data_IF_821243303177
#
_entry.id   IF_821243303177
#
_cell.length_a   1.000
_cell.length_b   1.000
_cell.length_c   1.000
_cell.angle_alpha   90.00
_cell.angle_beta   90.00
_cell.angle_gamma   90.00
#
_symmetry.space_group_name_H-M   'P 1'
#
loop_
_entity.id
_entity.type
_entity.pdbx_description
1 polymer ?
#
# COMPACT_ATOMS: atom_id res chain seq x y z
N UNK A 1 25.29 -16.14 4.56
CA UNK A 1 23.75 -16.57 4.57
C UNK A 1 22.99 -15.89 3.52
N UNK A 2 22.59 -16.57 2.81
CA UNK A 2 21.68 -16.03 1.77
C UNK A 2 19.94 -16.12 1.99
N UNK A 3 19.37 -14.76 2.30
CA UNK A 3 17.91 -14.72 2.32
C UNK A 3 17.50 -14.14 0.99
N UNK A 4 16.43 -14.96 0.55
CA UNK A 4 15.46 -14.16 -0.14
C UNK A 4 13.85 -13.91 0.80
N UNK A 5 13.26 -12.34 0.13
CA UNK A 5 12.35 -11.91 0.19
C UNK A 5 11.27 -11.91 -0.52
N UNK A 6 10.40 -12.87 -1.11
CA UNK A 6 9.36 -12.40 -2.51
C UNK A 6 7.86 -12.15 -1.73
N UNK A 7 7.28 -11.18 -1.81
CA UNK A 7 6.33 -10.65 -2.09
C UNK A 7 6.02 -9.59 -3.21
N UNK A 8 4.93 -9.18 -3.27
CA UNK A 8 4.29 -7.76 -3.72
C UNK A 8 5.89 -6.79 -3.64
N UNK A 9 5.42 -5.49 -4.30
CA UNK A 9 6.00 -4.20 -3.83
C UNK A 9 6.77 -3.98 -2.41
N UNK A 10 6.16 -4.53 -1.51
CA UNK A 10 6.79 -4.43 0.12
C UNK A 10 8.15 -5.28 0.43
N UNK A 11 8.29 -6.42 -0.60
CA UNK A 11 9.52 -7.00 -0.80
C UNK A 11 10.58 -6.29 -0.60
N UNK A 12 10.54 -5.63 -1.51
CA UNK A 12 12.36 -4.55 -1.30
C UNK A 12 12.23 -3.61 0.27
N UNK A 13 10.86 -3.26 0.37
CA UNK A 13 11.18 -2.61 2.01
C UNK A 13 11.61 -3.48 3.33
N UNK A 14 11.00 -5.13 3.64
CA UNK A 14 11.49 -6.11 4.06
C UNK A 14 12.86 -6.00 3.88
N UNK A 15 13.78 -6.54 2.94
CA UNK A 15 14.65 -6.76 2.29
C UNK A 15 15.65 -5.88 2.48
N UNK A 16 15.76 -4.49 2.40
CA UNK A 16 16.63 -3.96 3.16
C UNK A 16 16.02 -3.60 4.61
N UNK A 17 15.01 -4.18 5.39
CA UNK A 17 15.44 -3.50 6.69
C UNK A 17 16.35 -5.02 7.15
N UNK A 18 16.06 -6.20 6.67
CA UNK A 18 16.66 -7.70 7.03
C UNK A 18 18.15 -6.97 6.73
N UNK A 19 18.75 -6.44 5.26
CA UNK A 19 19.82 -6.47 5.13
C UNK A 19 20.75 -5.11 6.20
N UNK A 20 19.78 -4.41 7.05
CA UNK A 20 20.71 -3.52 7.80
C UNK A 20 20.76 -4.33 9.41
N UNK A 21 19.80 -5.37 9.68
CA UNK A 21 19.65 -5.74 10.82
C UNK A 21 20.81 -7.31 10.78
N UNK A 22 20.90 -7.79 9.69
CA UNK A 22 22.11 -8.62 9.52
C UNK A 22 23.09 -8.41 8.28
N UNK A 23 23.83 -7.81 8.91
CA UNK A 23 24.92 -6.71 7.66
C UNK A 23 26.20 -7.98 7.20
N UNK A 24 25.90 -9.42 7.70
CA UNK A 24 26.72 -10.79 7.41
C UNK A 24 26.02 -11.46 5.96
N UNK A 25 24.23 -10.95 5.84
CA UNK A 25 23.56 -11.63 4.87
C UNK A 25 23.41 -10.75 4.11
N UNK A 26 23.56 -11.73 2.41
CA UNK A 26 22.77 -11.12 1.51
C UNK A 26 21.18 -11.22 1.25
N UNK A 27 20.72 -10.18 1.12
CA UNK A 27 19.27 -10.46 1.08
C UNK A 27 18.90 -9.84 -0.36
N UNK A 28 18.06 -10.19 -0.80
CA UNK A 28 17.64 -10.00 -2.17
C UNK A 28 15.76 -10.07 -2.32
N UNK A 29 15.40 -9.03 -2.82
CA UNK A 29 14.18 -8.87 -3.22
C UNK A 29 13.40 -9.43 -4.19
N UNK A 30 12.07 -10.16 -4.77
CA UNK A 30 11.57 -10.92 -5.73
C UNK A 30 10.38 -10.72 -5.75
N UNK A 31 10.08 -10.19 -6.71
CA UNK A 31 8.24 -9.59 -6.69
C UNK A 31 7.50 -10.59 -7.90
N UNK A 32 6.72 -11.38 -6.78
CA UNK A 32 5.85 -12.58 -7.19
C UNK A 32 5.13 -12.17 -8.42
N UNK A 33 4.86 -10.84 -8.66
CA UNK A 33 3.61 -10.25 -9.85
C UNK A 33 4.48 -9.84 -10.88
N UNK A 34 5.45 -9.31 -10.76
CA UNK A 34 6.71 -8.85 -11.74
C UNK A 34 7.00 -9.97 -12.13
N UNK A 35 7.29 -11.23 -11.92
CA UNK A 35 7.87 -12.57 -12.25
C UNK A 35 6.73 -12.88 -12.68
N UNK A 36 5.54 -13.17 -13.19
CA UNK A 36 4.62 -13.74 -13.27
C UNK A 36 4.13 -13.01 -14.98
N UNK A 37 4.10 -11.42 -14.47
CA UNK A 37 3.26 -10.49 -15.71
C UNK A 37 4.33 -10.73 -17.02
N UNK A 38 5.76 -11.02 -16.28
CA UNK A 38 6.76 -11.13 -17.81
C UNK A 38 7.15 -12.71 -17.42
N UNK A 39 6.28 -13.43 -17.48
CA UNK A 39 6.83 -15.18 -17.57
C UNK A 39 7.66 -15.50 -17.29
N UNK A 40 8.29 -15.19 -15.87
CA UNK A 40 9.45 -15.69 -15.19
C UNK A 40 9.29 -16.32 -13.70
N UNK A 41 8.25 -16.75 -13.84
CA UNK A 41 7.82 -17.93 -12.54
C UNK A 41 8.83 -19.12 -12.31
N UNK A 42 8.83 -19.30 -13.24
CA UNK A 42 10.17 -20.76 -13.13
C UNK A 42 11.37 -20.37 -13.32
N UNK A 43 11.74 -19.17 -13.27
CA UNK A 43 13.20 -18.61 -13.21
C UNK A 43 13.32 -18.13 -11.88
N UNK A 44 12.28 -17.66 -11.30
CA UNK A 44 12.30 -16.81 -9.68
C UNK A 44 12.43 -17.70 -8.73
N UNK A 45 11.47 -19.08 -9.72
CA UNK A 45 11.60 -20.16 -8.24
C UNK A 45 13.15 -21.00 -8.24
N UNK A 46 13.55 -20.91 -9.37
CA UNK A 46 15.12 -21.71 -9.40
C UNK A 46 15.82 -21.22 -9.00
N UNK A 47 15.94 -19.78 -8.48
CA UNK A 47 16.83 -19.06 -7.89
C UNK A 47 16.38 -19.06 -6.43
N UNK A 48 15.62 -19.25 -6.21
CA UNK A 48 15.09 -19.13 -4.90
C UNK A 48 15.55 -20.25 -3.89
N UNK A 49 15.97 -21.71 -4.75
CA UNK A 49 16.76 -22.61 -4.68
C UNK A 49 17.80 -22.09 -4.30
N UNK A 50 18.63 -21.74 -4.26
CA UNK A 50 19.75 -20.80 -4.02
C UNK A 50 20.28 -20.06 -2.34
N UNK A 51 19.26 -19.91 -1.87
CA UNK A 51 19.00 -18.78 -0.71
C UNK A 51 18.74 -20.17 0.30
N UNK A 52 19.42 -19.84 1.48
CA UNK A 52 19.13 -20.68 2.69
C UNK A 52 18.07 -20.47 3.85
N UNK A 53 17.29 -19.38 3.44
CA UNK A 53 16.23 -18.63 3.99
C UNK A 53 14.94 -18.12 3.02
N UNK A 54 13.51 -18.50 3.33
CA UNK A 54 12.82 -17.77 2.43
C UNK A 54 11.86 -16.82 3.08
N UNK A 55 11.73 -15.54 3.17
CA UNK A 55 10.79 -14.67 3.85
C UNK A 55 9.67 -14.72 2.60
N UNK A 56 8.45 -14.79 2.92
CA UNK A 56 7.04 -14.53 2.02
C UNK A 56 5.77 -14.00 2.17
N UNK A 57 5.77 -13.32 1.22
CA UNK A 57 3.99 -13.33 1.58
C UNK A 57 2.94 -14.28 0.65
N UNK A 58 2.04 -13.81 1.13
CA UNK A 58 0.86 -15.16 0.57
C UNK A 58 0.53 -14.55 -0.66
N UNK A 59 0.61 -16.45 -1.18
CA UNK A 59 0.31 -15.80 -2.77
C UNK A 59 -0.47 -17.09 -3.19
N UNK A 60 -1.86 -16.96 -4.22
CA UNK A 60 -2.55 -18.31 -4.36
C UNK A 60 -1.67 -19.47 -5.17
N UNK A 61 -2.50 -20.25 -5.88
CA UNK A 61 -1.46 -21.73 -6.54
C UNK A 61 -1.23 -20.24 -8.16
N UNK A 62 -2.48 -19.83 -8.35
CA UNK A 62 -2.01 -19.01 -9.81
C UNK A 62 -0.68 -18.26 -9.92
N UNK A 63 -0.22 -18.69 -8.64
CA UNK A 63 1.52 -18.30 -8.84
C UNK A 63 2.44 -19.02 -8.99
N UNK A 64 1.95 -20.54 -9.53
CA UNK A 64 2.86 -21.78 -9.56
C UNK A 64 3.89 -22.56 -8.27
N UNK A 65 5.13 -22.35 -8.43
CA UNK A 65 6.35 -22.68 -7.42
C UNK A 65 6.55 -21.52 -6.75
N UNK A 66 6.02 -20.25 -7.21
CA UNK A 66 6.33 -18.76 -6.10
C UNK A 66 5.15 -18.86 -5.37
N UNK A 67 3.59 -19.97 -5.22
CA UNK A 67 2.41 -19.72 -4.78
C UNK A 67 2.77 -20.39 -2.85
N UNK A 68 2.33 -19.88 -2.15
CA UNK A 68 2.19 -20.16 -0.55
C UNK A 68 2.85 -21.45 -0.23
N UNK A 69 2.23 -22.30 -0.88
CA UNK A 69 1.45 -23.67 -0.87
C UNK A 69 2.93 -24.69 -1.53
N UNK A 70 3.45 -23.78 -2.98
CA UNK A 70 4.87 -24.69 -3.22
C UNK A 70 5.87 -24.32 -2.70
N UNK A 71 6.46 -23.59 -2.25
CA UNK A 71 7.78 -23.11 -1.84
C UNK A 71 8.25 -24.14 -0.72
N UNK A 72 7.15 -24.64 0.11
CA UNK A 72 7.96 -25.73 0.81
C UNK A 72 9.22 -26.77 0.20
N UNK A 73 8.46 -26.98 -0.86
CA UNK A 73 8.95 -28.08 -2.25
C UNK A 73 10.05 -27.39 -2.24
N UNK A 74 10.53 -26.22 -2.23
CA UNK A 74 12.22 -25.85 -2.73
C UNK A 74 13.64 -26.54 -1.64
N UNK A 75 12.89 -27.12 -0.66
CA UNK A 75 13.62 -27.57 0.77
C UNK A 75 13.99 -26.71 1.50
N UNK A 76 13.75 -25.15 1.81
CA UNK A 76 14.25 -24.11 2.31
C UNK A 76 13.22 -23.78 3.60
N UNK A 77 13.83 -23.12 4.88
CA UNK A 77 12.87 -22.55 5.67
C UNK A 77 12.00 -21.68 4.91
N UNK A 78 10.95 -21.49 5.15
CA UNK A 78 9.71 -20.10 4.46
C UNK A 78 9.23 -20.23 5.98
N UNK A 79 9.86 -18.48 6.01
CA UNK A 79 8.57 -17.48 6.86
C UNK A 79 8.04 -16.67 6.27
N UNK A 80 6.45 -16.65 7.16
CA UNK A 80 5.57 -15.84 6.76
C UNK A 80 5.58 -14.59 6.74
N UNK A 81 5.02 -13.29 6.07
CA UNK A 81 5.09 -12.02 5.91
C UNK A 81 4.07 -11.55 5.65
N UNK A 82 3.38 -10.59 6.42
CA UNK A 82 2.03 -9.91 6.17
C UNK A 82 2.02 -9.19 4.93
N UNK A 83 1.08 -8.63 4.41
CA UNK A 83 0.71 -7.48 3.09
C UNK A 83 0.45 -6.44 3.77
N UNK A 84 1.41 -5.16 4.38
CA UNK A 84 0.86 -4.52 5.69
C UNK A 84 -0.48 -3.22 4.74
N UNK A 85 -1.65 -3.76 5.16
CA UNK A 85 -2.28 -2.36 3.85
C UNK A 85 -2.97 -1.72 5.62
N UNK A 86 -3.15 -0.64 5.08
CA UNK A 86 -3.69 0.32 6.96
C UNK A 86 -4.28 1.51 5.67
N UNK A 87 -5.49 1.95 5.78
CA UNK A 87 -6.64 2.81 4.54
C UNK A 87 -6.88 3.89 5.72
N UNK A 88 -6.52 4.02 6.77
CA UNK A 88 -7.01 5.02 7.79
C UNK A 88 -6.49 6.00 7.88
N UNK A 89 -5.37 6.84 6.97
CA UNK A 89 -4.83 7.41 6.62
C UNK A 89 -5.73 8.31 5.30
N UNK A 90 -5.99 7.24 4.47
CA UNK A 90 -6.34 7.37 3.06
C UNK A 90 -8.02 7.00 2.61
N UNK A 91 -8.64 7.18 3.56
CA UNK A 91 -10.56 6.38 3.33
C UNK A 91 -10.86 6.83 1.80
N UNK A 92 -10.32 8.23 1.18
CA UNK A 92 -10.59 8.14 0.06
C UNK A 92 -10.08 7.63 -1.30
N UNK A 93 -8.91 6.79 -0.67
CA UNK A 93 -7.51 6.25 -1.89
C UNK A 93 -8.39 4.69 -2.52
N UNK A 94 -8.98 4.22 -3.65
CA UNK A 94 -9.64 3.51 -4.05
C UNK A 94 -8.89 2.49 -4.98
N UNK A 95 -9.20 1.84 -5.25
CA UNK A 95 -9.03 0.74 -6.86
C UNK A 95 -10.58 0.77 -7.43
N UNK A 96 -10.10 1.31 -8.84
CA UNK A 96 -11.43 1.01 -9.72
C UNK A 96 -11.02 0.05 -10.76
N UNK A 97 -11.99 -0.98 -11.06
CA UNK A 97 -11.89 -2.20 -11.04
C UNK A 97 -12.94 -2.50 -12.64
N UNK A 98 -12.60 -2.64 -13.76
CA UNK A 98 -13.64 -3.13 -14.47
C UNK A 98 -13.01 -4.46 -14.97
N UNK A 99 -14.69 -5.24 -15.09
CA UNK A 99 -14.18 -7.04 -15.48
C UNK A 99 -12.68 -7.59 -14.76
N UNK A 100 -12.41 -7.44 -13.57
CA UNK A 100 -11.46 -7.99 -12.39
C UNK A 100 -10.42 -7.00 -13.15
N UNK A 101 -9.87 -6.25 -14.09
CA UNK A 101 -8.96 -5.07 -14.20
C UNK A 101 -8.55 -3.70 -13.43
N UNK A 102 -7.93 -3.67 -12.49
CA UNK A 102 -7.50 -2.14 -12.46
C UNK A 102 -7.24 -1.50 -13.33
N UNK A 103 -8.23 0.02 -13.21
CA UNK A 103 -8.30 0.75 -14.48
C UNK A 103 -7.21 1.97 -13.56
N UNK A 104 -6.22 2.29 -14.86
CA UNK A 104 -5.25 3.66 -14.70
C UNK A 104 -5.79 4.40 -14.25
N UNK A 105 -4.99 5.62 -13.19
CA UNK A 105 -5.40 7.24 -13.01
C UNK A 105 -4.12 8.01 -13.02
N UNK A 106 -4.58 9.15 -13.08
CA UNK A 106 -3.35 10.66 -13.32
C UNK A 106 -2.16 10.11 -12.37
N UNK A 107 -2.45 9.41 -10.96
CA UNK A 107 -1.50 8.63 -9.79
C UNK A 107 -0.84 7.50 -9.61
N UNK A 108 -0.84 7.11 -11.21
CA UNK A 108 -0.82 5.46 -10.99
C UNK A 108 -2.71 4.92 -10.99
N UNK A 109 -2.22 3.49 -10.36
CA UNK A 109 -3.64 2.29 -9.80
C UNK A 109 -4.67 3.33 -9.43
N UNK A 110 -4.81 4.06 -8.41
CA UNK A 110 -5.13 4.91 -7.42
C UNK A 110 -6.22 5.62 -7.54
N UNK A 111 -7.58 5.77 -7.34
CA UNK A 111 -8.65 6.76 -7.51
C UNK A 111 -9.19 7.62 -6.46
N UNK A 112 -9.27 8.80 -6.53
CA UNK A 112 -10.16 9.08 -5.46
C UNK A 112 -11.69 8.48 -5.39
N UNK A 113 -12.36 8.50 -4.34
CA UNK A 113 -13.71 7.77 -4.57
C UNK A 113 -14.43 8.79 -4.61
N UNK A 114 -14.05 9.83 -4.13
CA UNK A 114 -14.89 11.12 -3.99
C UNK A 114 -15.42 11.21 -5.53
N UNK A 115 -13.96 11.74 -6.54
CA UNK A 115 -14.02 12.15 -7.99
C UNK A 115 -14.43 11.04 -8.62
N UNK A 116 -14.39 9.83 -8.61
CA UNK A 116 -14.77 8.56 -9.30
C UNK A 116 -16.65 8.90 -9.04
N UNK A 117 -17.28 9.42 -7.80
CA UNK A 117 -18.59 9.34 -7.41
C UNK A 117 -19.23 10.31 -7.96
N UNK A 118 -18.17 11.94 -7.82
CA UNK A 118 -19.08 12.54 -8.55
C UNK A 118 -19.30 12.49 -9.75
N UNK A 119 -17.98 12.29 -10.60
CA UNK A 119 -18.17 12.08 -11.61
C UNK A 119 -19.78 11.48 -12.27
N UNK A 120 -19.69 9.85 -12.03
CA UNK A 120 -20.77 8.95 -11.87
C UNK A 120 -22.15 9.85 -11.68
N UNK A 121 -22.50 11.06 -10.85
CA UNK A 121 -23.37 11.69 -10.82
C UNK A 121 -23.70 12.69 -11.51
N UNK A 122 -22.51 12.94 -12.49
CA UNK A 122 -22.67 14.22 -13.00
C UNK A 122 -22.86 15.94 -12.49
N UNK A 123 -21.75 15.16 -11.62
CA UNK A 123 -21.46 16.52 -10.65
C UNK A 123 -20.31 17.39 -11.88
N UNK A 124 -20.01 19.03 -12.15
CA UNK A 124 -19.80 19.18 -12.98
C UNK A 124 -18.25 19.67 -12.46
N UNK A 125 -16.99 19.40 -13.18
CA UNK A 125 -15.85 19.76 -12.80
C UNK A 125 -15.61 20.45 -12.29
N UNK A 126 -15.90 21.50 -11.98
CA UNK A 126 -15.21 22.70 -11.16
C UNK A 126 -15.66 22.51 -9.78
N UNK A 127 -17.31 21.80 -9.62
CA UNK A 127 -17.97 21.62 -8.44
C UNK A 127 -16.84 20.51 -6.99
N UNK A 128 -16.34 19.71 -8.04
CA UNK A 128 -15.72 18.82 -7.25
C UNK A 128 -14.98 19.25 -5.96
N UNK A 129 -14.10 20.14 -6.56
CA UNK A 129 -13.43 20.45 -5.13
C UNK A 129 -14.23 20.77 -3.87
N UNK A 130 -15.29 21.32 -3.93
CA UNK A 130 -15.99 21.68 -2.59
C UNK A 130 -16.84 20.62 -1.99
N UNK A 131 -16.76 19.49 -2.84
CA UNK A 131 -16.80 17.68 -1.86
C UNK A 131 -15.76 17.77 -0.43
N UNK A 132 -14.62 17.98 -1.00
CA UNK A 132 -13.30 17.73 -0.07
C UNK A 132 -13.50 18.49 1.49
N UNK A 133 -14.72 18.23 1.94
CA UNK A 133 -14.49 18.81 3.01
C UNK A 133 -14.84 18.72 4.48
N UNK A 134 -14.68 18.98 5.33
CA UNK A 134 -15.10 17.88 6.43
C UNK A 134 -17.00 17.56 6.93
N UNK A 135 -17.55 17.91 6.40
CA UNK A 135 -19.18 17.87 6.41
C UNK A 135 -19.27 16.36 5.84
N UNK A 136 -18.33 16.19 4.59
CA UNK A 136 -18.67 15.27 3.40
C UNK A 136 -17.55 14.49 4.02
N UNK A 137 -17.04 14.12 4.52
CA UNK A 137 -16.12 13.55 5.16
C UNK A 137 -16.60 12.67 6.30
N UNK A 138 -17.29 13.10 7.68
CA UNK A 138 -18.34 12.74 8.29
C UNK A 138 -19.13 12.29 7.62
N UNK A 139 -20.18 12.41 6.67
CA UNK A 139 -21.00 11.37 6.02
C UNK A 139 -20.23 10.22 5.45
N UNK A 140 -19.08 10.43 4.93
CA UNK A 140 -18.66 9.24 4.24
C UNK A 140 -18.01 8.10 5.50
N UNK A 141 -17.82 8.77 6.58
CA UNK A 141 -17.54 8.11 7.94
C UNK A 141 -16.19 8.21 7.57
N UNK A 142 -15.03 8.79 6.78
CA UNK A 142 -13.92 9.23 6.31
C UNK A 142 -13.14 9.73 8.21
N UNK A 143 -13.89 10.19 8.95
CA UNK A 143 -13.17 10.56 10.20
C UNK A 143 -12.83 9.86 11.31
N UNK A 144 -13.70 8.46 11.37
CA UNK A 144 -13.86 7.79 12.18
C UNK A 144 -13.05 6.39 11.50
N UNK A 145 -12.35 6.46 10.47
CA UNK A 145 -11.69 5.13 9.49
C UNK A 145 -10.49 4.72 10.37
N UNK A 146 -10.04 5.61 10.94
CA UNK A 146 -8.35 5.09 11.43
C UNK A 146 -8.25 4.51 12.51
N UNK A 147 -9.77 4.25 13.50
CA UNK A 147 -9.62 3.59 14.53
C UNK A 147 -10.07 1.80 14.12
N UNK A 148 -10.60 1.68 12.72
CA UNK A 148 -11.24 0.21 12.67
C UNK A 148 -9.84 -0.35 11.48
N UNK A 149 -9.15 1.04 11.10
CA UNK A 149 -8.11 0.45 10.01
C UNK A 149 -6.79 -0.17 11.20
N UNK A 150 -6.85 0.71 12.36
CA UNK A 150 -5.76 -0.21 13.26
C UNK A 150 -6.14 -1.53 13.97
N UNK A 151 -7.63 -1.56 14.27
CA UNK A 151 -7.66 -2.99 14.78
C UNK A 151 -7.45 -3.98 13.59
N UNK A 152 -8.01 -4.10 12.20
CA UNK A 152 -7.64 -4.34 11.28
C UNK A 152 -6.13 -5.02 11.26
N UNK A 153 -5.53 -3.91 11.13
CA UNK A 153 -3.86 -3.97 11.04
C UNK A 153 -3.33 -4.49 12.17
N UNK A 154 -3.37 -4.42 13.59
CA UNK A 154 -3.46 -5.54 14.92
C UNK A 154 -3.98 -7.11 14.66
N UNK A 155 -5.47 -7.00 13.97
CA UNK A 155 -5.87 -8.91 14.07
C UNK A 155 -5.37 -8.80 12.54
N UNK A 156 -4.48 -8.11 11.93
CA UNK A 156 -3.88 -8.56 10.49
C UNK A 156 -2.31 -9.36 11.55
N UNK A 157 -1.29 -8.72 11.97
CA UNK A 157 0.09 -9.08 12.56
C UNK A 157 -0.19 -9.86 13.64
N UNK A 158 -1.17 -10.30 14.38
CA UNK A 158 -1.47 -11.57 15.45
C UNK A 158 -1.23 -12.51 14.38
N UNK A 159 -2.18 -12.34 13.35
CA UNK A 159 -2.64 -13.63 12.07
C UNK A 159 -1.00 -13.87 12.06
N UNK A 160 -0.09 -13.13 12.24
CA UNK A 160 1.48 -13.76 11.85
C UNK A 160 1.73 -14.23 12.77
N UNK A 161 1.25 -13.86 14.45
CA UNK A 161 2.29 -13.95 15.16
C UNK A 161 3.21 -13.03 15.62
N UNK A 162 2.76 -11.78 15.13
CA UNK A 162 3.45 -10.51 15.99
C UNK A 162 2.74 -9.40 16.59
N UNK A 163 3.37 -9.75 17.80
CA UNK A 163 2.29 -8.54 18.60
C UNK A 163 3.14 -7.11 18.63
N UNK A 164 2.62 -5.92 18.26
CA UNK A 164 3.27 -5.10 17.41
C UNK A 164 2.15 -3.85 17.91
N UNK A 165 1.47 -3.93 18.93
CA UNK A 165 0.26 -3.16 19.30
C UNK A 165 1.54 -1.60 19.62
N UNK A 166 2.84 -1.82 20.22
CA UNK A 166 3.33 -0.84 21.04
C UNK A 166 3.92 0.23 19.61
N UNK A 167 4.40 -0.81 18.81
CA UNK A 167 4.76 -0.42 17.52
C UNK A 167 4.33 0.68 16.60
N UNK A 168 2.91 -0.27 16.63
CA UNK A 168 1.68 0.75 15.58
C UNK A 168 1.72 2.31 16.34
N UNK A 169 1.23 1.95 17.34
CA UNK A 169 1.45 3.60 18.01
C UNK A 169 2.41 4.36 18.02
N UNK A 170 4.08 3.62 18.25
CA UNK A 170 5.01 4.30 17.58
C UNK A 170 4.91 4.89 16.63
N UNK A 171 4.88 4.29 15.53
CA UNK A 171 4.75 4.76 14.24
C UNK A 171 3.98 5.63 13.67
N UNK A 172 2.41 5.68 14.54
CA UNK A 172 1.57 6.69 14.57
C UNK A 172 2.38 8.28 15.05
N UNK A 173 2.41 8.02 16.15
CA UNK A 173 3.26 9.02 16.63
C UNK A 173 4.60 9.96 16.07
N UNK A 174 5.16 9.06 15.07
CA UNK A 174 6.13 9.44 13.94
C UNK A 174 5.30 10.23 12.96
N UNK A 175 4.50 10.14 12.62
CA UNK A 175 3.38 11.13 11.78
C UNK A 175 2.56 9.76 11.36
N UNK A 176 2.14 10.16 9.75
CA UNK A 176 1.55 8.82 8.71
C UNK A 176 2.62 7.81 8.58
N UNK A 177 2.32 6.70 8.89
CA UNK A 177 3.32 6.02 8.62
C UNK A 177 3.28 5.13 7.63
N UNK A 178 2.03 5.37 6.68
CA UNK A 178 1.45 5.02 5.17
C UNK A 178 2.00 6.08 4.30
N UNK A 179 2.21 5.92 3.33
CA UNK A 179 2.16 6.45 2.10
C UNK A 179 1.20 6.68 1.09
N UNK A 180 0.59 5.68 1.32
CA UNK A 180 -0.55 4.78 0.42
C UNK A 180 -1.09 3.86 1.36
N UNK A 181 -2.77 3.26 0.71
CA UNK A 181 -3.51 2.54 1.32
C UNK A 181 -2.56 0.86 1.82
N UNK A 182 -1.55 0.88 0.77
CA UNK A 182 -0.75 -0.77 0.74
C UNK A 182 0.93 -0.30 0.75
N UNK A 183 0.69 0.77 0.75
CA UNK A 183 2.45 1.54 0.63
C UNK A 183 3.33 2.24 1.95
N UNK A 184 3.54 1.32 2.76
CA UNK A 184 3.78 1.53 4.58
C UNK A 184 5.08 2.17 4.15
N UNK A 185 5.79 3.32 4.82
CA UNK A 185 6.81 3.88 5.14
C UNK A 185 8.03 2.46 5.48
N UNK A 186 9.34 2.88 4.45
CA UNK A 186 10.36 1.67 5.10
C UNK A 186 10.88 1.76 6.26
N UNK A 187 10.59 2.45 7.74
CA UNK A 187 10.97 2.12 9.00
C UNK A 187 9.68 0.62 9.29
N UNK A 188 7.80 0.73 9.07
CA UNK A 188 7.14 0.10 9.62
C UNK A 188 7.78 -1.90 8.88
N UNK A 189 8.06 -1.26 7.48
CA UNK A 189 8.66 -2.89 7.01
C UNK A 189 9.64 -3.35 7.54
N UNK A 190 10.90 -2.12 8.26
CA UNK A 190 11.25 -2.50 8.74
C UNK A 190 11.67 -3.39 10.19
N UNK A 191 10.55 -2.96 10.59
CA UNK A 191 10.03 -3.26 11.93
C UNK A 191 9.60 -4.86 12.48
N UNK A 192 8.23 -4.96 11.04
CA UNK A 192 7.94 -6.27 10.44
C UNK A 192 8.24 -7.00 10.72
N UNK A 193 9.76 -6.49 9.54
CA UNK A 193 10.62 -7.53 9.21
C UNK A 193 12.12 -7.94 10.42
N UNK A 194 12.08 -7.05 11.36
CA UNK A 194 12.91 -7.52 12.39
C UNK A 194 11.85 -8.59 13.61
N UNK A 195 10.42 -8.30 13.86
CA UNK A 195 9.74 -9.03 14.58
C UNK A 195 9.55 -10.51 13.60
N UNK A 196 9.35 -10.60 12.90
CA UNK A 196 9.84 -12.12 11.71
C UNK A 196 11.20 -12.65 12.22
N UNK A 197 11.87 -12.13 11.83
CA UNK A 197 13.53 -12.58 11.54
C UNK A 197 13.53 -13.03 13.25
N UNK A 198 13.24 -12.24 14.54
CA UNK A 198 13.58 -12.69 15.70
C UNK A 198 12.58 -14.27 15.63
N UNK A 199 11.30 -14.34 15.52
CA UNK A 199 10.50 -15.27 15.27
C UNK A 199 10.98 -16.67 14.77
N UNK A 200 11.54 -16.01 13.35
CA UNK A 200 12.60 -17.37 12.75
C UNK A 200 14.10 -17.59 13.34
N UNK A 201 14.38 -16.91 14.60
CA UNK A 201 15.92 -17.29 15.24
C UNK A 201 16.83 -16.74 14.53
N UNK A 202 17.05 -15.57 13.89
CA UNK A 202 18.03 -15.18 12.77
C UNK A 202 18.18 -13.77 13.78
N UNK A 203 17.11 -13.10 14.68
CA UNK A 203 17.72 -12.54 15.45
C UNK A 203 17.75 -12.62 17.04
N UNK A 204 17.95 -11.69 17.80
CA UNK A 204 17.97 -12.05 19.29
C UNK A 204 16.95 -10.96 19.68
N UNK A 205 16.04 -11.58 20.93
CA UNK A 205 14.95 -11.01 20.93
C UNK A 205 15.12 -9.34 21.21
N UNK A 206 16.27 -9.13 21.84
CA UNK A 206 16.78 -7.44 21.68
C UNK A 206 17.10 -6.96 20.64
N UNK A 207 17.50 -7.49 19.40
CA UNK A 207 17.57 -6.64 18.59
C UNK A 207 16.90 -5.12 18.20
N UNK A 208 17.62 -3.90 17.76
CA UNK A 208 17.57 -2.67 17.90
C UNK A 208 16.35 -2.70 16.77
N UNK A 209 15.84 -1.56 16.41
CA UNK A 209 14.89 -1.01 15.64
C UNK A 209 15.84 -0.27 14.38
N UNK A 210 15.79 -0.34 12.93
CA UNK A 210 16.88 -0.01 12.40
C UNK A 210 15.71 1.38 11.06
N UNK A 211 16.16 2.08 10.81
CA UNK A 211 16.01 3.16 9.81
C UNK A 211 16.16 2.76 8.63
N UNK A 212 16.07 2.40 7.70
CA UNK A 212 16.59 1.64 6.04
C UNK A 212 16.67 3.14 5.53
N UNK A 213 17.68 3.76 5.12
CA UNK A 213 18.30 4.84 4.65
C UNK A 213 17.98 5.20 2.87
N UNK A 214 16.94 4.49 2.38
CA UNK A 214 16.25 4.15 0.97
C UNK A 214 14.44 3.63 1.66
N UNK A 215 13.70 4.47 1.29
CA UNK A 215 12.52 4.04 1.80
C UNK A 215 11.72 3.52 -0.08
N UNK A 216 11.76 2.58 -0.72
CA UNK A 216 11.52 2.05 -1.87
C UNK A 216 10.19 2.70 -2.59
N UNK A 217 9.42 2.14 -2.00
CA UNK A 217 7.67 2.58 -1.91
C UNK A 217 7.81 4.17 -1.53
N UNK A 218 8.58 5.03 -1.47
CA UNK A 218 7.99 6.67 -1.25
C UNK A 218 8.77 7.24 -2.36
N UNK A 219 9.22 6.34 -3.61
CA UNK A 219 9.33 6.35 -5.33
C UNK A 219 8.13 6.52 -6.29
N UNK A 220 7.43 5.62 -5.44
CA UNK A 220 5.63 5.37 -5.86
C UNK A 220 5.05 6.66 -5.77
N UNK A 221 3.33 6.35 -5.79
CA UNK A 221 2.72 7.05 -5.87
C UNK A 221 2.46 7.32 -4.17
N UNK A 222 2.34 8.92 -4.08
CA UNK A 222 1.84 9.01 -2.37
C UNK A 222 0.37 9.91 -2.56
N UNK A 223 -0.03 9.34 -1.57
CA UNK A 223 -1.75 10.20 -1.54
C UNK A 223 -1.35 10.94 -0.20
N UNK A 224 -2.11 12.27 -0.11
CA UNK A 224 -2.10 12.89 0.92
C UNK A 224 -3.28 12.72 2.23
N UNK A 225 -2.93 12.84 3.31
CA UNK A 225 -3.91 13.00 4.10
C UNK A 225 -4.37 14.45 4.44
N UNK A 226 -6.00 14.36 4.11
CA UNK A 226 -6.62 15.21 3.72
C UNK A 226 -6.90 16.67 4.88
N UNK A 227 -6.92 17.56 5.24
CA UNK A 227 -6.36 18.39 6.35
C UNK A 227 -7.37 17.76 7.19
N UNK A 228 -8.62 17.62 7.16
CA UNK A 228 -9.18 17.97 8.15
C UNK A 228 -9.32 16.44 8.76
N UNK A 229 -8.99 15.45 8.11
CA UNK A 229 -8.95 14.30 8.54
C UNK A 229 -7.57 14.02 9.63
N UNK A 230 -6.42 15.11 8.91
CA UNK A 230 -5.52 15.28 9.30
C UNK A 230 -5.47 15.85 11.03
N UNK A 231 -6.41 17.27 10.84
CA UNK A 231 -6.80 17.31 12.31
C UNK A 231 -6.86 16.52 13.42
N UNK A 232 -8.07 15.88 13.05
CA UNK A 232 -8.40 14.82 14.02
C UNK A 232 -7.47 13.50 14.05
N UNK A 233 -6.68 13.38 13.55
CA UNK A 233 -5.51 12.18 13.83
C UNK A 233 -4.40 13.00 13.90
N UNK A 234 -4.43 14.52 14.67
CA UNK A 234 -3.01 15.16 15.10
C UNK A 234 -1.65 14.83 14.16
N UNK A 235 -1.91 14.77 12.95
CA UNK A 235 -0.96 14.73 11.56
C UNK A 235 -0.67 15.75 10.81
N UNK A 236 0.19 16.02 9.66
CA UNK A 236 0.54 16.92 8.54
C UNK A 236 -0.61 16.28 7.62
N UNK A 237 -1.31 17.43 7.38
CA UNK A 237 -2.32 17.54 6.13
C UNK A 237 -1.68 18.11 4.88
N UNK A 238 -2.27 17.25 3.81
CA UNK A 238 -2.40 18.08 2.19
C UNK A 238 -3.10 17.82 1.24
N UNK A 239 -3.05 18.73 0.47
CA UNK A 239 -3.91 18.52 -0.97
C UNK A 239 -2.94 18.18 -2.29
N UNK A 240 -1.77 17.76 -2.17
CA UNK A 240 -0.39 17.34 -2.91
C UNK A 240 -0.64 15.68 -2.77
N UNK A 241 -0.53 14.88 -4.13
CA UNK A 241 -0.51 13.88 -4.41
C UNK A 241 0.75 13.59 -5.63
N UNK A 242 1.73 12.99 -4.85
CA UNK A 242 2.74 12.51 -5.59
C UNK A 242 2.37 11.45 -6.66
N UNK A 243 2.62 12.15 -7.91
CA UNK A 243 2.42 10.73 -9.13
C UNK A 243 3.75 9.48 -8.95
N UNK A 244 3.60 8.61 -9.21
CA UNK A 244 4.67 7.20 -9.54
C UNK A 244 5.29 8.14 -10.71
N UNK A 245 6.87 8.04 -10.33
CA UNK A 245 8.03 8.58 -11.58
C UNK A 245 9.49 7.85 -11.17
N UNK A 246 9.66 7.43 -12.60
CA UNK A 246 10.49 6.85 -12.53
C UNK A 246 12.03 7.67 -12.23
N UNK A 247 12.61 6.89 -11.51
CA UNK A 247 13.84 7.28 -10.68
C UNK A 247 14.51 8.34 -11.11
N UNK A 248 14.96 7.51 -12.48
CA UNK A 248 15.60 7.94 -13.67
C UNK A 248 15.28 9.40 -14.57
N UNK A 249 15.13 10.47 -14.52
CA UNK A 249 14.76 11.63 -15.49
C UNK A 249 15.34 12.45 -14.51
N UNK A 250 14.99 14.03 -15.51
CA UNK A 250 15.39 15.54 -15.06
C UNK A 250 14.00 15.51 -13.77
N UNK A 251 12.77 15.21 -13.73
CA UNK A 251 11.66 15.43 -13.05
C UNK A 251 12.13 14.29 -11.56
N UNK A 252 12.60 13.54 -11.57
CA UNK A 252 12.98 12.25 -10.56
C UNK A 252 11.37 11.81 -9.56
N UNK A 253 11.97 12.03 -8.57
CA UNK A 253 10.77 11.73 -7.32
C UNK A 253 10.17 13.04 -7.54
N UNK A 254 10.01 14.10 -8.15
CA UNK A 254 9.48 15.79 -7.77
C UNK A 254 8.46 15.83 -8.82
N UNK A 255 7.47 14.68 -8.94
CA UNK A 255 5.89 15.08 -9.57
C UNK A 255 4.95 15.09 -8.51
N UNK A 256 4.74 16.16 -8.44
CA UNK A 256 3.50 16.42 -7.68
C UNK A 256 2.28 17.74 -8.31
N UNK A 257 0.98 16.89 -8.26
CA UNK A 257 -0.49 17.43 -8.33
C UNK A 257 -1.00 18.04 -7.07
N UNK A 258 -2.03 19.20 -7.31
CA UNK A 258 -2.62 19.45 -6.62
C UNK A 258 -4.41 18.94 -7.25
N UNK A 259 -5.38 18.56 -6.12
CA UNK A 259 -6.80 18.23 -6.27
C UNK A 259 -7.35 18.77 -7.51
N UNK A 260 -7.16 20.09 -8.34
CA UNK A 260 -7.76 20.69 -9.27
C UNK A 260 -7.24 19.89 -10.12
N UNK A 261 -6.14 19.53 -10.12
CA UNK A 261 -5.38 18.66 -11.48
C UNK A 261 -5.76 17.29 -11.50
N UNK A 262 -5.68 16.47 -10.51
CA UNK A 262 -6.19 15.25 -10.18
C UNK A 262 -7.45 14.98 -10.62
N UNK A 263 -9.17 16.01 -10.20
CA UNK A 263 -9.50 16.20 -10.92
C UNK A 263 -9.72 16.25 -12.22
N UNK A 264 -9.44 17.17 -12.82
CA UNK A 264 -9.55 16.89 -14.35
C UNK A 264 -9.46 16.03 -15.25
N UNK A 265 -7.97 15.72 -14.55
CA UNK A 265 -7.19 14.58 -15.47
C UNK A 265 -8.27 12.90 -15.57
N UNK A 266 -8.71 12.99 -13.80
CA UNK A 266 -9.66 11.70 -13.56
C UNK A 266 -10.62 12.06 -14.79
N UNK A 267 -11.47 12.95 -14.62
CA UNK A 267 -12.57 12.75 -15.36
C UNK A 267 -12.47 13.24 -16.65
N UNK A 268 -11.01 13.21 -17.31
CA UNK A 268 -10.99 13.31 -18.93
C UNK A 268 -10.31 11.46 -18.81
N UNK A 269 -10.07 10.84 -18.13
CA UNK A 269 -10.18 9.20 -17.96
C UNK A 269 -11.09 8.09 -17.89
N UNK A 270 -12.20 9.06 -17.31
CA UNK A 270 -13.48 8.55 -16.86
C UNK A 270 -14.15 8.79 -18.00
N UNK A 271 -14.28 9.40 -19.05
CA UNK A 271 -15.02 9.71 -19.96
C UNK A 271 -14.87 8.75 -21.21
N UNK A 272 -14.26 7.94 -20.93
CA UNK A 272 -13.31 6.87 -21.72
C UNK A 272 -13.90 5.25 -21.24
N UNK A 273 -14.77 5.64 -19.80
CA UNK A 273 -14.64 4.13 -19.32
C UNK A 273 -16.43 4.09 -19.07
N UNK A 274 -16.93 2.78 -19.29
CA UNK A 274 -18.51 2.36 -19.16
C UNK A 274 -18.53 2.79 -18.01
N UNK A 275 -20.46 3.21 -17.74
CA UNK A 275 -20.91 3.09 -16.50
C UNK A 275 -20.78 2.70 -15.71
N UNK A 276 -20.11 1.01 -15.71
CA UNK A 276 -20.51 0.02 -14.80
C UNK A 276 -18.84 -0.18 -14.02
N UNK A 277 -18.16 0.84 -14.63
CA UNK A 277 -16.43 0.76 -13.91
C UNK A 277 -17.19 1.80 -12.71
N UNK A 278 -18.43 2.44 -12.04
CA UNK A 278 -18.13 3.46 -10.75
C UNK A 278 -19.27 2.72 -10.17
N UNK A 279 -20.15 1.62 -10.32
CA UNK A 279 -21.07 0.64 -9.96
C UNK A 279 -20.94 0.13 -8.60
N UNK A 280 -19.46 -0.52 -8.48
CA UNK A 280 -19.13 -1.72 -7.10
C UNK A 280 -18.05 -0.89 -6.20
N UNK A 281 -17.85 -1.42 -5.41
CA UNK A 281 -16.43 -1.21 -4.22
C UNK A 281 -16.64 -0.10 -3.85
N UNK A 282 -16.12 0.63 -3.48
CA UNK A 282 -16.37 1.90 -2.18
C UNK A 282 -16.73 2.93 -3.02
N UNK A 283 -16.63 2.74 -4.44
CA UNK A 283 -17.21 3.98 -5.33
C UNK A 283 -18.62 3.74 -5.40
N UNK A 284 -19.34 2.58 -4.94
CA UNK A 284 -21.22 2.49 -4.97
C UNK A 284 -21.64 3.41 -4.03
N UNK A 285 -20.46 3.10 -2.66
CA UNK A 285 -21.37 3.64 -1.31
C UNK A 285 -20.44 5.00 -1.09
N UNK A 286 -19.90 5.85 -1.52
CA UNK A 286 -19.61 6.72 -1.87
C UNK A 286 -20.70 7.98 -2.47
N UNK A 287 -20.90 7.33 -3.64
CA UNK A 287 -22.01 7.74 -4.78
C UNK A 287 -23.36 7.17 -4.63
N UNK A 288 -23.79 6.60 -3.10
CA UNK A 288 -25.11 6.57 -2.34
C UNK A 288 -24.99 7.83 -1.58
N UNK A 289 -23.73 7.75 -0.47
CA UNK A 289 -23.74 9.20 0.52
C UNK A 289 -23.97 10.65 -0.69
N UNK A 290 -23.49 10.34 -1.29
CA UNK A 290 -23.20 11.75 -2.07
C UNK A 290 -24.47 12.24 -2.73
N UNK A 291 -24.93 11.52 -3.64
CA UNK A 291 -26.09 11.56 -3.87
C UNK A 291 -27.30 12.14 -3.23
N UNK A 292 -27.39 11.14 -1.72
CA UNK A 292 -28.23 11.76 -0.66
C UNK A 292 -27.82 12.98 0.36
N UNK A 293 -26.91 13.65 -0.50
CA UNK A 293 -26.26 15.35 0.10
C UNK A 293 -26.41 16.74 -1.25
N UNK A 294 -26.69 16.07 -2.42
CA UNK A 294 -26.84 16.88 -3.37
C UNK A 294 -28.27 16.86 -3.75
N UNK A 295 -29.23 16.10 -3.34
CA UNK A 295 -30.70 15.85 -3.86
C UNK A 295 -31.35 16.48 -2.29
#
# INVERSE_FOLDING_TARGET
MRIAVLGVCQAHGYAHGLAHLLPEAEVEAFEAVVSRNHGQVEQAAELLRGFDVIFTQEFGDEFGPLGTGALPRLGRPVHRLPVVAFPGYHPDMIYLTLHGQVQGSPVGAYHSAIVAAAFALGVEEADVPQLFNRLVYARLGYLEGFGRARTLLLELLARYGLDMAADVESWHADGPFMHGINHPRGPVLADVARAAAIRAGLLRPDAPRVRPPFDHLAADTIWPVYPEIAEVLGVPGSMLFKRYSHPVGPLGNALYIGLPRLVRESYGMYRALPPDAFREGAVAKVREALAGMLG
#
